data_IF_766465399718
#
_entry.id   IF_766465399718
#
_cell.length_a   1.000
_cell.length_b   1.000
_cell.length_c   1.000
_cell.angle_alpha   90.00
_cell.angle_beta   90.00
_cell.angle_gamma   90.00
#
_symmetry.space_group_name_H-M   'P 1'
#
loop_
_entity.id
_entity.type
_entity.pdbx_description
1 polymer ?
#
# COMPACT_ATOMS: atom_id res chain seq x y z
N UNK A 1 -19.29 17.61 8.94
CA UNK A 1 -18.38 17.13 9.34
C UNK A 1 -17.91 16.19 8.52
N UNK A 2 -19.35 15.20 7.78
CA UNK A 2 -19.15 14.11 7.03
C UNK A 2 -18.56 14.44 5.34
N UNK A 3 -18.93 15.44 4.81
CA UNK A 3 -18.44 16.06 3.79
C UNK A 3 -16.85 16.01 3.46
N UNK A 4 -16.12 16.41 4.98
CA UNK A 4 -14.79 16.19 5.03
C UNK A 4 -14.52 15.02 5.08
N UNK A 5 -14.79 14.36 5.58
CA UNK A 5 -14.51 13.16 5.80
C UNK A 5 -14.77 11.38 4.69
N UNK A 6 -15.99 12.03 3.90
CA UNK A 6 -16.22 11.29 2.30
C UNK A 6 -15.16 11.99 1.74
N UNK A 7 -14.92 13.17 1.27
CA UNK A 7 -13.97 13.75 0.66
C UNK A 7 -12.28 13.13 1.23
N UNK A 8 -12.05 12.97 2.44
CA UNK A 8 -10.91 12.17 2.74
C UNK A 8 -10.76 11.08 2.00
N UNK A 9 -11.94 10.10 2.79
CA UNK A 9 -12.01 9.08 2.30
C UNK A 9 -11.55 8.79 0.39
N UNK A 10 -12.45 8.99 -0.15
CA UNK A 10 -12.23 9.32 -1.46
C UNK A 10 -10.89 9.32 -2.35
N UNK A 11 -10.35 10.18 -1.23
CA UNK A 11 -8.96 10.78 -1.82
C UNK A 11 -7.61 10.23 -1.81
N UNK A 12 -7.75 8.96 -0.84
CA UNK A 12 -7.41 8.09 -0.24
C UNK A 12 -7.31 6.83 -0.69
N UNK A 13 -8.66 6.45 -0.92
CA UNK A 13 -9.46 5.69 -2.66
C UNK A 13 -8.59 6.03 -3.30
N UNK A 14 -8.76 6.97 -4.01
CA UNK A 14 -8.28 7.68 -5.11
C UNK A 14 -6.14 7.20 -5.25
N UNK A 15 -5.67 7.24 -4.39
CA UNK A 15 -4.11 7.04 -3.73
C UNK A 15 -4.20 5.93 -4.12
N UNK A 16 -4.70 4.76 -3.23
CA UNK A 16 -5.18 3.64 -3.02
C UNK A 16 -4.46 2.37 -4.65
N UNK A 17 -5.80 3.04 -5.33
CA UNK A 17 -6.19 2.74 -6.63
C UNK A 17 -5.06 2.95 -7.31
N UNK A 18 -5.25 4.16 -7.96
CA UNK A 18 -3.98 4.65 -8.61
C UNK A 18 -2.53 3.80 -8.32
N UNK A 19 -2.24 3.86 -7.24
CA UNK A 19 -1.19 2.79 -6.49
C UNK A 19 -1.00 1.38 -6.78
N UNK A 20 -2.06 0.97 -6.50
CA UNK A 20 -2.27 -0.66 -7.07
C UNK A 20 -2.21 -1.24 -8.58
N UNK A 21 -3.36 -0.48 -9.01
CA UNK A 21 -3.03 -0.54 -10.58
C UNK A 21 -1.61 -0.35 -11.06
N UNK A 22 -0.94 0.91 -11.07
CA UNK A 22 0.52 1.27 -11.46
C UNK A 22 1.24 0.28 -11.12
N UNK A 23 1.25 -0.52 -9.36
CA UNK A 23 1.65 -1.90 -9.60
C UNK A 23 1.48 -3.29 -10.09
N UNK A 24 0.15 -3.06 -10.19
CA UNK A 24 0.01 -4.17 -11.08
C UNK A 24 0.28 -4.65 -13.21
N UNK A 25 0.19 -3.03 -13.33
CA UNK A 25 1.19 -2.57 -14.64
C UNK A 25 1.95 -2.72 -15.00
N UNK A 26 3.33 -2.79 -13.71
CA UNK A 26 4.64 -3.32 -13.69
C UNK A 26 4.85 -3.71 -12.44
N UNK A 27 4.56 -5.28 -12.68
CA UNK A 27 4.66 -6.31 -11.60
C UNK A 27 6.34 -6.57 -11.76
N UNK A 28 6.75 -6.56 -12.83
CA UNK A 28 8.75 -6.65 -12.98
C UNK A 28 9.04 -5.92 -11.63
N UNK A 29 9.02 -4.69 -12.10
CA UNK A 29 9.06 -3.09 -11.51
C UNK A 29 8.95 -3.54 -9.62
N UNK A 30 7.21 -4.33 -9.49
CA UNK A 30 7.23 -4.08 -8.23
C UNK A 30 7.95 -4.94 -7.73
N UNK A 31 8.26 -6.34 -8.07
CA UNK A 31 9.18 -7.74 -7.46
C UNK A 31 10.21 -6.59 -7.06
N UNK A 32 11.37 -5.98 -8.48
CA UNK A 32 12.73 -5.66 -8.35
C UNK A 32 12.17 -4.37 -7.20
N UNK A 33 11.36 -3.36 -6.90
CA UNK A 33 11.05 -2.93 -5.57
C UNK A 33 10.95 -4.08 -3.93
N UNK A 34 10.59 -5.00 -3.96
CA UNK A 34 10.15 -5.60 -3.07
C UNK A 34 12.16 -6.16 -2.52
N UNK A 35 12.71 -6.42 -3.78
CA UNK A 35 14.03 -7.09 -3.43
C UNK A 35 15.18 -5.93 -3.23
N UNK A 36 15.00 -5.04 -3.40
CA UNK A 36 15.66 -3.67 -3.01
C UNK A 36 15.18 -3.32 -1.38
N UNK A 37 14.34 -3.68 -1.06
CA UNK A 37 13.77 -4.12 0.13
C UNK A 37 14.34 -4.86 1.28
N UNK A 38 14.96 -5.79 0.32
CA UNK A 38 15.53 -6.91 0.52
C UNK A 38 15.01 -7.82 1.44
N UNK A 39 13.54 -8.13 0.60
CA UNK A 39 12.52 -9.20 1.06
C UNK A 39 13.36 -10.40 0.53
N UNK A 40 13.42 -11.66 0.70
CA UNK A 40 14.08 -13.07 0.24
C UNK A 40 13.15 -13.15 -0.84
N UNK A 41 13.99 -12.95 -2.12
CA UNK A 41 13.46 -13.31 -3.20
C UNK A 41 12.20 -14.65 -3.67
N UNK A 42 12.19 -15.67 -2.77
CA UNK A 42 11.19 -16.31 -2.93
C UNK A 42 9.75 -15.41 -2.01
N UNK A 43 9.79 -14.60 -1.14
CA UNK A 43 8.70 -13.86 -0.75
C UNK A 43 8.87 -12.54 -1.37
N UNK A 44 9.63 -12.11 -2.65
CA UNK A 44 9.57 -10.75 -3.54
C UNK A 44 8.63 -10.95 -4.66
N UNK A 45 8.20 -12.05 -4.86
CA UNK A 45 7.49 -12.11 -5.76
C UNK A 45 5.83 -12.36 -5.52
N UNK A 46 5.66 -12.60 -4.29
CA UNK A 46 4.73 -12.92 -3.42
C UNK A 46 4.18 -11.59 -3.29
N UNK A 47 5.24 -11.25 -2.43
CA UNK A 47 4.94 -9.58 -1.98
C UNK A 47 4.85 -8.59 -3.19
N UNK A 48 5.17 -8.66 -4.49
CA UNK A 48 5.00 -7.64 -5.12
C UNK A 48 3.74 -7.73 -5.49
N UNK A 49 3.21 -8.75 -5.71
CA UNK A 49 1.89 -9.25 -6.33
C UNK A 49 1.29 -8.48 -4.85
N UNK A 50 1.14 -9.06 -4.15
CA UNK A 50 -0.06 -9.20 -2.83
C UNK A 50 -0.08 -7.77 -2.61
N UNK A 51 0.89 -6.85 -2.18
CA UNK A 51 1.08 -5.53 -1.82
C UNK A 51 0.31 -4.99 -2.91
N UNK A 52 -0.14 -4.26 -4.40
CA UNK A 52 -1.21 -4.27 -5.03
C UNK A 52 -2.40 -4.79 -4.95
N UNK A 53 -2.38 -5.78 -4.67
CA UNK A 53 -4.28 -6.12 -4.40
C UNK A 53 -4.79 -5.81 -2.77
N UNK A 54 -3.54 -5.58 -2.27
CA UNK A 54 -4.05 -4.94 -0.77
C UNK A 54 -4.51 -3.48 -0.57
N UNK A 55 -3.73 -2.53 -1.73
CA UNK A 55 -3.72 -1.68 -1.83
C UNK A 55 -5.15 -1.76 -2.82
N UNK A 56 -5.74 -1.89 -3.71
CA UNK A 56 -6.71 -1.86 -4.19
C UNK A 56 -8.19 -2.34 -3.01
N UNK A 57 -8.22 -3.42 -2.55
CA UNK A 57 -9.05 -3.89 -1.29
C UNK A 57 -9.18 -2.75 -0.50
N UNK A 58 -8.44 -2.20 -0.06
CA UNK A 58 -8.18 -0.88 0.93
C UNK A 58 -9.47 0.08 0.02
N UNK A 59 -8.99 0.67 -1.23
CA UNK A 59 -9.63 1.32 -1.91
C UNK A 59 -11.10 0.98 -1.87
N UNK A 60 -11.32 -0.78 -2.53
CA UNK A 60 -12.74 -0.46 -1.97
C UNK A 60 -13.48 -0.64 -1.15
N UNK A 61 -12.52 -0.97 -0.33
CA UNK A 61 -13.41 -1.10 1.38
C UNK A 61 -13.92 0.73 1.96
N UNK A 62 -12.47 1.37 1.68
CA UNK A 62 -12.62 2.98 1.84
C UNK A 62 -13.67 3.61 1.29
N UNK A 63 -14.28 3.43 -0.31
CA UNK A 63 -15.54 3.38 -0.71
C UNK A 63 -16.73 3.01 -0.24
N UNK A 64 -16.55 1.88 0.37
CA UNK A 64 -18.15 1.39 1.19
C UNK A 64 -17.97 1.68 2.21
N UNK A 65 -19.66 2.67 2.84
CA UNK A 65 -19.89 3.33 4.00
C UNK A 65 -19.48 2.10 5.13
N UNK A 66 -19.91 0.84 4.92
CA UNK A 66 -20.06 0.28 6.01
C UNK A 66 -19.10 -0.75 6.42
N UNK A 67 -18.01 -0.68 5.12
CA UNK A 67 -16.76 -1.21 6.41
C UNK A 67 -15.29 0.24 5.52
N UNK A 68 -15.55 1.18 6.01
CA UNK A 68 -14.92 2.80 5.67
C UNK A 68 -13.81 2.35 6.69
N UNK A 69 -14.51 1.85 8.38
CA UNK A 69 -13.19 1.68 9.21
C UNK A 69 -12.30 0.45 9.27
N UNK A 70 -12.79 -0.11 8.65
CA UNK A 70 -11.65 -1.42 8.51
C UNK A 70 -10.84 -0.97 7.39
N UNK A 71 -11.33 -0.20 6.48
CA UNK A 71 -10.83 0.23 5.45
C UNK A 71 -9.64 1.33 5.39
N UNK A 72 -9.62 2.27 6.53
CA UNK A 72 -9.12 3.27 7.55
C UNK A 72 -7.50 2.83 8.32
N UNK A 73 -8.32 1.56 9.15
CA UNK A 73 -7.59 0.52 9.76
C UNK A 73 -6.28 0.07 8.24
N UNK A 74 -6.82 -0.61 7.89
CA UNK A 74 -5.68 -1.50 6.75
C UNK A 74 -4.96 -0.19 6.02
N UNK A 75 -5.29 0.66 5.57
CA UNK A 75 -4.59 1.84 5.23
C UNK A 75 -4.01 2.32 6.34
N UNK A 76 -4.16 2.61 7.36
CA UNK A 76 -3.08 2.78 8.58
C UNK A 76 -2.25 1.31 8.60
N UNK A 77 -2.25 0.60 8.73
CA UNK A 77 -1.24 -0.63 8.89
C UNK A 77 -0.42 -0.66 7.79
N UNK A 78 -0.94 -0.69 6.63
CA UNK A 78 -0.24 -0.65 5.58
C UNK A 78 1.05 0.34 5.35
N UNK A 79 0.45 1.91 6.07
CA UNK A 79 1.43 3.01 6.26
C UNK A 79 2.17 3.10 7.32
N UNK A 80 2.17 1.98 7.76
CA UNK A 80 2.80 1.98 9.15
C UNK A 80 4.25 1.07 8.74
N UNK A 81 3.91 0.24 8.07
CA UNK A 81 4.56 -1.50 7.30
C UNK A 81 5.24 -0.45 6.37
N UNK A 82 4.64 0.28 5.61
CA UNK A 82 6.14 1.25 5.33
C UNK A 82 6.85 2.09 5.47
N UNK A 83 6.77 2.90 6.62
CA UNK A 83 7.16 3.62 7.32
C UNK A 83 8.41 2.67 7.99
N UNK A 84 7.90 1.74 9.06
CA UNK A 84 8.80 1.05 9.44
C UNK A 84 9.64 0.49 8.22
N UNK A 85 9.39 -0.27 7.43
CA UNK A 85 10.31 -0.38 6.09
C UNK A 85 11.53 0.60 5.63
N UNK A 86 10.91 1.65 5.18
CA UNK A 86 11.81 2.75 4.84
C UNK A 86 12.68 2.94 6.32
N UNK A 87 12.17 3.47 7.22
CA UNK A 87 13.06 3.89 8.52
C UNK A 87 13.65 2.89 8.89
N UNK A 88 14.02 1.83 8.96
CA UNK A 88 14.87 0.81 9.00
C UNK A 88 15.64 0.83 7.97
N UNK A 89 15.49 0.66 6.77
CA UNK A 89 16.57 0.92 6.04
C UNK A 89 17.04 2.28 5.67
N UNK A 90 17.06 3.56 5.88
CA UNK A 90 17.38 4.83 6.17
C UNK A 90 18.36 4.20 7.51
N UNK A 91 18.08 3.93 8.79
CA UNK A 91 18.70 3.75 9.87
C UNK A 91 19.93 3.39 9.38
N UNK A 92 19.96 1.88 8.63
CA UNK A 92 21.06 1.50 7.80
C UNK A 92 22.37 1.98 7.21
N UNK A 93 21.86 3.36 6.63
CA UNK A 93 22.34 3.97 5.66
C UNK A 93 22.07 3.23 4.68
N UNK A 94 21.17 2.31 4.28
CA UNK A 94 20.37 1.99 2.82
C UNK A 94 19.35 2.80 2.06
N UNK A 95 20.07 3.24 1.14
CA UNK A 95 18.78 3.61 0.06
C UNK A 95 17.95 3.12 -1.07
N UNK A 96 16.50 2.02 -0.48
CA UNK A 96 15.81 1.38 -0.91
C UNK A 96 15.66 1.89 -2.56
#
# INVERSE_FOLDING_TARGET
>A
MDIVLLMARLVLAGIFLVAGIGKLGDLPGSRQAMERFRVPVRFAALAGLVLPVAEILIAIVLVTLATAWWGALGALLLLLVFVAAIGYHLAHGRTP
#
